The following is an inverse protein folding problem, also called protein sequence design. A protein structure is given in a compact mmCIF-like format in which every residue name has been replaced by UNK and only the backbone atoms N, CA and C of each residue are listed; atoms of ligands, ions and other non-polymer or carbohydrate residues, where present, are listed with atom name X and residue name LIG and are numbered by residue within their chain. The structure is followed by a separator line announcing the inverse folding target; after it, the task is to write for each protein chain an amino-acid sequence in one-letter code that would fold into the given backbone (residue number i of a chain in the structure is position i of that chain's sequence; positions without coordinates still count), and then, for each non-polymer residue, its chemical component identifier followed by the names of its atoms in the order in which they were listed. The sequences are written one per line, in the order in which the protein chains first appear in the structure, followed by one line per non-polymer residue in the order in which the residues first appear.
data_IF_618636918582
#
_entry.id   IF_618636918582
#
_cell.length_a   1.000
_cell.length_b   1.000
_cell.length_c   1.000
_cell.angle_alpha   90.00
_cell.angle_beta   90.00
_cell.angle_gamma   90.00
#
_symmetry.space_group_name_H-M   'P 1'
#
loop_
_entity.id
_entity.type
_entity.pdbx_description
1 polymer ?
#
# COMPACT_ATOMS: atom_id res chain seq x y z
N UNK A 1 -18.34 61.00 3.03
CA UNK A 1 -17.53 59.98 2.56
C UNK A 1 -17.03 58.96 4.15
N UNK A 2 -17.54 57.68 3.88
CA UNK A 2 -17.26 56.89 5.22
C UNK A 2 -15.45 56.80 5.04
N UNK A 3 -14.80 56.92 6.52
CA UNK A 3 -13.51 57.22 6.40
C UNK A 3 -13.83 55.21 6.14
N UNK A 4 -12.35 54.86 4.93
CA UNK A 4 -12.40 53.28 5.22
C UNK A 4 -11.14 53.02 6.45
N UNK A 5 -10.84 51.78 6.56
CA UNK A 5 -10.13 51.91 7.75
C UNK A 5 -9.28 50.97 7.00
N UNK A 6 -8.05 51.10 6.57
CA UNK A 6 -6.97 50.23 5.73
C UNK A 6 -6.92 49.20 6.90
N UNK A 7 -6.39 49.77 8.26
CA UNK A 7 -5.44 48.87 9.36
C UNK A 7 -6.86 47.57 9.76
N UNK A 8 -7.55 48.05 9.50
CA UNK A 8 -9.11 46.92 10.34
C UNK A 8 -9.09 46.14 8.91
N UNK A 9 -9.12 46.59 8.08
CA UNK A 9 -9.18 45.72 6.92
C UNK A 9 -7.64 44.61 6.27
N UNK A 10 -6.47 44.92 6.46
CA UNK A 10 -5.54 44.33 6.72
C UNK A 10 -5.45 43.50 7.71
N UNK A 11 -6.00 43.39 9.49
CA UNK A 11 -5.87 42.62 10.04
C UNK A 11 -6.77 41.44 9.74
N UNK A 12 -8.08 42.41 9.22
CA UNK A 12 -9.10 40.89 8.94
C UNK A 12 -8.88 39.61 7.96
N UNK A 13 -7.68 40.61 6.86
CA UNK A 13 -7.13 39.56 5.56
C UNK A 13 -6.07 38.81 6.36
N UNK A 14 -4.65 39.15 7.03
CA UNK A 14 -4.40 38.56 8.28
C UNK A 14 -5.00 37.24 8.72
N UNK A 15 -6.27 37.75 9.31
CA UNK A 15 -6.96 36.62 10.44
C UNK A 15 -7.31 35.49 8.93
N UNK A 16 -7.64 36.16 8.01
CA UNK A 16 -8.26 34.95 7.27
C UNK A 16 -7.17 33.99 6.46
N UNK A 17 -6.04 34.46 6.31
CA UNK A 17 -4.57 33.71 5.77
C UNK A 17 -4.36 32.69 6.49
N UNK A 18 -4.53 33.18 8.23
CA UNK A 18 -4.11 31.97 8.72
C UNK A 18 -5.01 30.61 9.12
N UNK A 19 -6.26 30.92 8.72
CA UNK A 19 -7.22 29.25 8.37
C UNK A 19 -6.95 29.23 7.24
N UNK A 20 -6.12 28.98 6.72
CA UNK A 20 -6.02 27.80 5.44
C UNK A 20 -5.02 26.48 5.70
N UNK A 21 -4.58 27.25 6.56
CA UNK A 21 -3.52 25.58 7.18
C UNK A 21 -4.15 23.98 7.09
N UNK A 22 -3.91 23.06 6.18
CA UNK A 22 -4.49 22.38 6.74
C UNK A 22 -2.93 21.23 7.22
N UNK A 23 -3.66 20.73 8.27
CA UNK A 23 -2.75 19.91 9.31
C UNK A 23 -3.04 18.65 8.79
N UNK A 24 -1.72 17.85 7.95
CA UNK A 24 -2.17 16.38 7.61
C UNK A 24 -1.21 15.44 9.20
N UNK A 25 -2.46 15.41 10.20
CA UNK A 25 -1.79 14.43 10.78
C UNK A 25 -1.90 12.74 10.67
N UNK A 26 -2.39 12.47 9.86
CA UNK A 26 -2.17 11.32 9.16
C UNK A 26 -1.16 10.26 9.60
N UNK A 27 -1.37 9.29 10.38
CA UNK A 27 0.20 8.45 10.99
C UNK A 27 0.01 7.44 9.35
N UNK A 28 1.46 7.37 9.14
CA UNK A 28 2.20 6.05 8.17
C UNK A 28 1.73 4.88 9.19
N UNK A 29 0.71 4.26 8.80
CA UNK A 29 0.65 2.97 10.16
C UNK A 29 1.21 1.94 8.97
N UNK A 30 1.90 0.65 9.65
CA UNK A 30 2.77 -0.26 8.89
C UNK A 30 1.39 -1.30 8.04
N UNK A 31 1.52 -1.39 7.24
CA UNK A 31 0.66 -2.38 6.37
C UNK A 31 0.33 -3.97 7.43
N UNK A 32 -0.42 -4.10 7.29
CA UNK A 32 -1.03 -5.43 7.71
C UNK A 32 -0.27 -6.72 6.80
N UNK A 33 0.26 -7.02 6.08
CA UNK A 33 1.39 -8.03 5.36
C UNK A 33 2.41 -6.82 4.48
N UNK A 34 3.70 -7.90 5.27
CA UNK A 34 4.69 -7.33 4.53
C UNK A 34 5.08 -7.41 3.06
N UNK A 35 5.92 -6.40 2.63
CA UNK A 35 6.15 -6.45 1.30
C UNK A 35 7.21 -6.99 1.34
N UNK A 36 7.61 -7.74 0.51
CA UNK A 36 8.99 -8.42 0.26
C UNK A 36 9.20 -8.21 -1.77
N UNK A 37 10.00 -7.91 -1.83
CA UNK A 37 11.04 -8.19 -3.56
C UNK A 37 12.27 -8.85 -3.18
N UNK A 38 12.92 -9.49 -4.25
CA UNK A 38 13.27 -10.08 -4.72
C UNK A 38 14.10 -9.69 -6.39
N UNK A 39 14.67 -9.53 -6.57
CA UNK A 39 16.09 -9.05 -7.57
C UNK A 39 16.92 -9.82 -7.70
N UNK A 40 17.14 -10.45 -9.25
CA UNK A 40 17.82 -10.69 -9.96
C UNK A 40 18.23 -10.06 -11.41
N UNK A 41 19.30 -10.14 -11.43
CA UNK A 41 20.38 -9.64 -13.03
C UNK A 41 20.22 -11.36 -13.84
N UNK A 42 19.93 -11.42 -15.34
CA UNK A 42 19.73 -12.38 -15.95
C UNK A 42 20.57 -11.42 -17.31
N UNK A 43 21.98 -11.89 -17.81
CA UNK A 43 22.33 -11.36 -18.61
C UNK A 43 22.56 -9.78 -18.21
N UNK A 44 21.63 -9.21 -19.13
CA UNK A 44 21.76 -7.80 -19.29
C UNK A 44 20.47 -6.83 -18.78
N UNK A 45 19.63 -8.40 -18.57
CA UNK A 45 18.43 -8.05 -18.10
C UNK A 45 17.89 -8.01 -16.50
N UNK A 46 17.33 -6.58 -16.00
CA UNK A 46 17.10 -7.15 -14.74
C UNK A 46 15.44 -7.37 -14.20
N UNK A 47 15.07 -8.70 -13.44
CA UNK A 47 14.45 -9.32 -13.33
C UNK A 47 13.79 -8.89 -11.72
N UNK A 48 12.82 -8.42 -11.45
CA UNK A 48 12.38 -7.67 -9.86
C UNK A 48 11.04 -8.36 -9.53
N UNK A 49 10.64 -9.14 -8.65
CA UNK A 49 9.46 -9.68 -8.41
C UNK A 49 9.16 -8.77 -6.82
N UNK A 50 7.73 -8.24 -6.67
CA UNK A 50 7.32 -7.61 -5.48
C UNK A 50 6.16 -8.37 -5.31
N UNK A 51 6.16 -8.55 -3.91
CA UNK A 51 4.78 -9.46 -3.66
C UNK A 51 4.70 -8.98 -2.07
N UNK A 52 2.86 -9.12 -1.22
CA UNK A 52 3.03 -9.21 -0.07
C UNK A 52 2.87 -10.54 0.44
N UNK A 53 4.04 -10.68 1.40
CA UNK A 53 3.72 -11.50 2.10
C UNK A 53 2.85 -11.90 3.27
N UNK A 54 1.45 -12.89 2.94
CA UNK A 54 0.43 -12.54 4.17
C UNK A 54 0.99 -13.24 5.47
N UNK A 55 0.46 -12.17 6.76
CA UNK A 55 0.76 -12.50 7.85
C UNK A 55 0.03 -13.89 8.75
N UNK A 56 0.93 -14.58 9.26
CA UNK A 56 0.83 -15.75 9.36
C UNK A 56 -0.62 -16.33 11.07
N UNK A 57 -0.69 -14.97 11.43
CA UNK A 57 -0.70 -14.61 12.65
C UNK A 57 -0.93 -16.32 13.52
N UNK A 58 -0.27 -16.92 13.51
CA UNK A 58 0.04 -17.80 14.46
C UNK A 58 -0.65 -18.78 14.09
N UNK A 59 -1.22 -19.26 12.74
CA UNK A 59 -1.98 -19.85 12.55
C UNK A 59 -1.14 -20.85 11.18
N UNK A 60 -1.46 -22.12 11.61
CA UNK A 60 -0.77 -23.11 10.69
C UNK A 60 -1.12 -23.13 9.00
N UNK A 61 -0.88 -22.06 8.33
CA UNK A 61 -0.87 -21.96 6.87
C UNK A 61 -0.25 -23.34 6.22
N UNK A 62 1.16 -23.31 6.07
CA UNK A 62 1.34 -24.47 5.16
C UNK A 62 1.12 -25.47 5.34
N UNK A 63 0.79 -26.51 4.26
CA UNK A 63 -0.08 -27.93 4.93
C UNK A 63 -1.20 -28.54 5.33
N UNK A 64 -2.12 -26.80 6.05
CA UNK A 64 -3.46 -27.13 6.71
C UNK A 64 -4.31 -26.68 5.10
N UNK A 65 -4.32 -25.08 5.77
CA UNK A 65 -4.99 -23.88 4.97
C UNK A 65 -4.50 -24.37 3.35
N UNK A 66 -3.34 -24.44 3.19
CA UNK A 66 -2.73 -23.98 1.81
C UNK A 66 -1.19 -25.07 1.57
N UNK A 67 -2.31 -25.90 0.39
CA UNK A 67 -1.46 -27.44 0.33
C UNK A 67 -0.23 -26.72 -0.40
N UNK A 68 0.84 -28.01 0.12
CA UNK A 68 2.33 -27.66 -0.75
C UNK A 68 1.95 -27.70 -2.21
N UNK A 69 2.81 -27.15 -2.71
CA UNK A 69 2.86 -27.53 -4.62
C UNK A 69 2.09 -26.77 -5.37
N UNK A 70 1.55 -27.40 -6.39
CA UNK A 70 0.77 -27.47 -7.30
C UNK A 70 -0.57 -28.15 -6.69
N UNK A 71 -1.81 -26.96 -6.25
CA UNK A 71 -3.23 -27.73 -6.09
C UNK A 71 -4.13 -27.07 -7.07
N UNK A 72 -5.63 -27.90 -6.81
CA UNK A 72 -6.62 -27.49 -7.34
C UNK A 72 -7.01 -27.07 -6.34
N UNK A 73 -7.03 -25.65 -6.71
CA UNK A 73 -7.90 -24.24 -5.86
C UNK A 73 -9.92 -24.77 -5.75
N UNK A 74 -10.29 -25.31 -6.55
CA UNK A 74 -11.47 -25.67 -7.01
C UNK A 74 -12.30 -24.12 -7.72
N UNK A 75 -11.39 -22.99 -8.67
CA UNK A 75 -11.68 -21.83 -8.47
C UNK A 75 -10.84 -21.78 -10.14
N UNK A 76 -11.33 -21.25 -11.23
CA UNK A 76 -10.52 -20.52 -12.46
C UNK A 76 -10.19 -21.75 -13.24
N UNK A 77 -9.48 -21.90 -14.20
CA UNK A 77 -9.43 -22.86 -15.72
C UNK A 77 -8.47 -23.93 -15.26
N UNK A 78 -7.55 -23.58 -14.65
CA UNK A 78 -6.46 -24.52 -14.54
C UNK A 78 -6.82 -25.44 -13.51
N UNK A 79 -6.96 -27.15 -13.93
CA UNK A 79 -6.85 -28.29 -12.86
C UNK A 79 -5.99 -27.92 -11.72
N UNK A 80 -4.40 -27.50 -11.77
CA UNK A 80 -3.71 -27.12 -10.84
C UNK A 80 -3.23 -26.47 -10.44
N UNK A 81 -2.76 -25.40 -9.98
CA UNK A 81 -2.38 -23.96 -9.59
C UNK A 81 -1.37 -24.07 -8.41
N UNK A 82 -0.32 -23.05 -8.27
CA UNK A 82 0.86 -22.93 -7.33
C UNK A 82 -0.09 -22.23 -6.41
N UNK A 83 -0.48 -22.31 -5.01
CA UNK A 83 -0.77 -20.79 -4.34
C UNK A 83 -0.20 -19.86 -4.75
N UNK A 84 -0.97 -19.02 -5.20
CA UNK A 84 -0.40 -17.20 -5.24
C UNK A 84 -0.42 -16.09 -4.09
N UNK A 85 0.91 -15.77 -4.14
CA UNK A 85 1.30 -14.50 -3.45
C UNK A 85 0.82 -13.71 -3.61
N UNK A 86 0.30 -12.38 -2.54
CA UNK A 86 -0.68 -11.32 -2.76
C UNK A 86 -1.41 -10.93 -1.64
N UNK A 87 -0.99 -10.69 -0.81
CA UNK A 87 -2.11 -10.55 0.57
C UNK A 87 -2.22 -8.74 0.80
N UNK A 88 -1.66 -7.90 0.25
CA UNK A 88 -2.29 -6.91 0.40
C UNK A 88 -2.14 -6.39 -1.30
N UNK A 89 -1.38 -6.47 -1.94
CA UNK A 89 -1.61 -6.11 -3.54
C UNK A 89 -1.12 -7.20 -4.37
N UNK A 90 -1.43 -6.97 -4.86
CA UNK A 90 -0.81 -8.07 -6.45
C UNK A 90 0.67 -8.03 -6.72
N UNK A 91 0.98 -9.11 -7.10
CA UNK A 91 2.61 -9.08 -7.10
C UNK A 91 2.62 -8.80 -8.72
N UNK A 92 3.78 -7.73 -8.56
CA UNK A 92 4.06 -7.60 -10.00
C UNK A 92 5.27 -8.20 -10.40
N UNK A 93 5.75 -8.24 -11.54
CA UNK A 93 7.20 -8.71 -12.06
C UNK A 93 7.51 -7.52 -13.19
N UNK A 94 8.89 -7.07 -12.78
CA UNK A 94 9.27 -5.96 -13.42
C UNK A 94 10.65 -6.30 -14.44
#
# INVERSE_FOLDING_TARGET
MKKMYPKSFFVLALVMMLYTVNVAAQLDLPAGSQIAKVSQRVGITDMTIVYSRPSVNEREIWGKLVPYGMNNLGFGTAKESPWRAGANENTTIK
#
